data_IF_244476902735
#
_entry.id   IF_244476902735
#
_cell.length_a   1.000
_cell.length_b   1.000
_cell.length_c   1.000
_cell.angle_alpha   90.00
_cell.angle_beta   90.00
_cell.angle_gamma   90.00
#
_symmetry.space_group_name_H-M   'P 1'
#
loop_
_entity.id
_entity.type
_entity.pdbx_description
1 polymer ?
#
# COMPACT_ATOMS: atom_id res chain seq x y z
N UNK A 1 -2.79 32.92 4.70
CA UNK A 1 -4.40 31.98 4.70
C UNK A 1 -3.96 30.99 4.52
N UNK A 2 -4.04 30.21 5.47
CA UNK A 2 -4.54 28.50 5.33
C UNK A 2 -5.94 28.15 5.00
N UNK A 3 -5.70 27.31 3.71
CA UNK A 3 -7.59 27.19 3.33
C UNK A 3 -8.11 26.43 4.87
N UNK A 4 -9.32 26.33 4.71
CA UNK A 4 -9.95 25.70 5.73
C UNK A 4 -9.59 24.03 5.57
N UNK A 5 -9.66 23.91 4.62
CA UNK A 5 -9.58 22.24 4.09
C UNK A 5 -7.43 21.66 4.89
N UNK A 6 -6.97 22.38 4.69
CA UNK A 6 -6.07 22.27 5.22
C UNK A 6 -5.87 21.90 7.22
N UNK A 7 -6.68 22.79 7.52
CA UNK A 7 -6.70 22.79 9.11
C UNK A 7 -7.42 21.04 9.03
N UNK A 8 -8.53 20.63 8.40
CA UNK A 8 -9.29 19.08 8.14
C UNK A 8 -8.37 18.52 8.34
N UNK A 9 -7.46 18.09 7.32
CA UNK A 9 -6.25 17.73 6.85
C UNK A 9 -5.12 17.21 7.67
N UNK A 10 -4.69 17.82 8.56
CA UNK A 10 -4.32 18.03 9.58
C UNK A 10 -4.82 17.81 10.94
N UNK A 11 -6.31 17.29 11.18
CA UNK A 11 -6.77 16.99 12.31
C UNK A 11 -6.91 15.49 12.06
N UNK A 12 -7.04 14.97 11.11
CA UNK A 12 -6.88 13.50 10.71
C UNK A 12 -5.54 12.87 10.40
N UNK A 13 -4.78 13.40 10.49
CA UNK A 13 -3.32 13.07 10.49
C UNK A 13 -3.00 12.93 11.93
N UNK A 14 -3.30 13.46 12.58
CA UNK A 14 -3.15 13.86 14.36
C UNK A 14 -3.60 13.12 15.00
N UNK A 15 -5.08 12.92 14.35
CA UNK A 15 -5.70 11.36 15.24
C UNK A 15 -4.61 10.31 14.81
N UNK A 16 -4.82 9.80 13.20
CA UNK A 16 -3.79 8.81 13.01
C UNK A 16 -2.48 8.65 13.78
N UNK A 17 -1.70 9.63 14.00
CA UNK A 17 -0.63 9.87 14.63
C UNK A 17 -0.36 9.41 16.11
N UNK A 18 -2.20 9.94 17.11
CA UNK A 18 -2.23 9.27 18.26
C UNK A 18 -2.38 7.68 18.49
N UNK A 19 -2.50 7.28 17.16
CA UNK A 19 -2.74 5.88 17.91
C UNK A 19 -1.59 4.82 17.97
N UNK A 20 -2.16 3.90 18.55
CA UNK A 20 -0.36 3.01 19.74
C UNK A 20 0.46 2.70 18.09
N UNK A 21 1.61 2.26 18.77
CA UNK A 21 2.68 2.23 17.87
C UNK A 21 2.41 0.78 16.79
N UNK A 22 1.60 -0.30 17.71
CA UNK A 22 1.31 -1.42 16.64
C UNK A 22 0.48 -1.26 16.39
N UNK A 23 -0.83 -0.56 16.15
CA UNK A 23 -1.58 -0.14 15.14
C UNK A 23 -0.97 0.06 13.77
N UNK A 24 0.11 1.57 14.05
CA UNK A 24 0.77 2.16 12.81
C UNK A 24 1.64 0.99 12.17
N UNK A 25 2.33 0.26 12.69
CA UNK A 25 2.78 -0.88 12.25
C UNK A 25 1.88 -1.56 11.54
N UNK A 26 1.03 -2.34 12.00
CA UNK A 26 -0.23 -3.04 11.34
C UNK A 26 -0.91 -2.86 10.10
N UNK A 27 -0.78 -1.17 10.36
CA UNK A 27 -1.74 -0.38 8.95
C UNK A 27 -0.73 -0.18 8.08
N UNK A 28 0.74 -0.03 8.24
CA UNK A 28 1.59 -0.02 7.13
C UNK A 28 1.72 -1.57 6.69
N UNK A 29 2.17 -2.18 7.39
CA UNK A 29 1.78 -3.74 6.73
C UNK A 29 0.97 -4.15 6.01
N UNK A 30 -0.75 -3.60 6.76
CA UNK A 30 -1.72 -3.90 5.75
C UNK A 30 -1.52 -3.48 4.46
N UNK A 31 -1.65 -1.89 4.49
CA UNK A 31 -0.95 -1.01 2.88
C UNK A 31 -0.21 -1.95 1.72
N UNK A 32 0.78 -1.93 3.31
CA UNK A 32 1.93 -3.07 1.92
C UNK A 32 1.65 -4.61 1.42
N UNK A 33 0.55 -5.15 2.23
CA UNK A 33 0.07 -6.55 1.42
C UNK A 33 -1.04 -6.02 0.46
N UNK A 34 -2.19 -4.71 0.42
CA UNK A 34 -2.96 -4.79 -0.74
C UNK A 34 -1.91 -3.72 -1.79
N UNK A 35 -0.81 -3.40 -1.76
CA UNK A 35 -0.28 -2.84 -2.64
C UNK A 35 0.41 -4.28 -3.41
N UNK A 36 0.72 -5.50 -2.79
CA UNK A 36 1.47 -6.42 -3.46
C UNK A 36 0.43 -6.76 -3.89
N UNK A 37 -1.27 -7.07 -3.21
CA UNK A 37 -2.21 -8.06 -3.74
C UNK A 37 -2.61 -7.09 -5.41
N UNK A 38 -2.69 -5.94 -5.22
CA UNK A 38 -2.69 -4.83 -6.34
C UNK A 38 -2.53 -4.74 -7.58
N UNK A 39 -0.44 -5.46 -7.78
CA UNK A 39 0.31 -5.74 -8.39
C UNK A 39 0.16 -6.52 -9.18
N UNK A 40 -0.33 -7.81 -8.42
CA UNK A 40 0.68 -9.04 -8.86
C UNK A 40 -0.23 -9.21 -9.72
N UNK A 41 -1.53 -9.20 -10.40
CA UNK A 41 -1.52 -10.09 -11.65
C UNK A 41 -1.04 -8.66 -12.81
N UNK A 42 -0.97 -7.63 -12.63
CA UNK A 42 -0.32 -6.49 -13.49
C UNK A 42 1.09 -7.03 -13.97
N UNK A 43 2.00 -7.14 -13.03
CA UNK A 43 3.28 -7.70 -13.10
C UNK A 43 3.35 -8.88 -13.81
N UNK A 44 2.41 -9.84 -13.26
CA UNK A 44 2.54 -11.20 -13.54
C UNK A 44 2.21 -11.18 -15.25
N UNK A 45 1.33 -10.38 -15.70
CA UNK A 45 0.80 -10.66 -16.96
C UNK A 45 1.85 -9.55 -18.21
N UNK A 46 2.60 -8.93 -17.41
CA UNK A 46 3.78 -8.07 -17.92
C UNK A 46 4.65 -9.15 -18.35
N UNK A 47 5.22 -9.73 -17.17
CA UNK A 47 5.67 -10.68 -17.24
C UNK A 47 6.06 -12.02 -18.27
N UNK A 48 4.81 -12.47 -18.07
CA UNK A 48 4.01 -13.47 -18.73
C UNK A 48 4.30 -13.32 -20.16
N UNK A 49 3.84 -12.29 -21.00
CA UNK A 49 3.99 -11.87 -22.26
C UNK A 49 4.66 -11.27 -22.54
N UNK A 50 6.08 -10.61 -21.79
CA UNK A 50 7.27 -10.16 -22.38
C UNK A 50 8.82 -10.58 -21.98
N UNK A 51 8.83 -11.28 -20.66
CA UNK A 51 10.05 -11.85 -20.20
C UNK A 51 9.76 -13.20 -19.98
N UNK A 52 8.60 -13.94 -20.37
CA UNK A 52 9.06 -15.21 -19.75
C UNK A 52 9.69 -16.49 -20.45
N UNK A 53 10.48 -16.95 -19.23
CA UNK A 53 11.23 -18.22 -19.48
C UNK A 53 11.14 -19.01 -18.10
N UNK A 54 11.23 -20.26 -18.43
CA UNK A 54 11.47 -21.58 -17.31
C UNK A 54 12.20 -20.61 -16.08
N UNK A 55 13.30 -20.54 -16.79
CA UNK A 55 14.69 -19.90 -15.62
C UNK A 55 14.44 -18.83 -14.21
N UNK A 56 13.71 -17.96 -15.21
CA UNK A 56 13.05 -16.61 -14.37
C UNK A 56 11.86 -16.75 -13.78
N UNK A 57 10.75 -17.67 -13.81
CA UNK A 57 9.88 -17.84 -13.25
C UNK A 57 9.53 -17.02 -12.05
N UNK A 58 10.86 -16.60 -11.37
CA UNK A 58 10.52 -16.22 -9.47
C UNK A 58 11.03 -14.66 -9.60
N UNK A 59 11.25 -14.25 -10.68
CA UNK A 59 11.48 -12.73 -10.84
C UNK A 59 10.54 -11.66 -10.65
N UNK A 60 9.00 -12.15 -11.02
CA UNK A 60 8.01 -11.13 -10.73
C UNK A 60 7.83 -11.45 -9.42
N UNK A 61 7.63 -12.31 -8.70
CA UNK A 61 7.41 -12.13 -7.00
C UNK A 61 8.56 -11.53 -6.27
N UNK A 62 9.64 -11.59 -6.33
CA UNK A 62 10.47 -10.16 -6.28
C UNK A 62 10.84 -9.03 -6.09
N UNK A 63 9.99 -8.84 -7.86
CA UNK A 63 9.85 -7.38 -8.15
C UNK A 63 8.23 -7.28 -6.84
N UNK A 64 7.42 -7.54 -7.08
CA UNK A 64 6.27 -7.03 -6.00
C UNK A 64 6.66 -7.27 -4.83
N UNK A 65 7.74 -8.38 -4.29
CA UNK A 65 8.50 -8.53 -2.97
C UNK A 65 8.89 -6.89 -3.02
N UNK A 66 9.84 -6.57 -3.44
CA UNK A 66 10.37 -5.76 -3.33
C UNK A 66 9.62 -4.53 -3.14
N UNK A 67 9.19 -3.99 -4.28
CA UNK A 67 7.86 -3.11 -4.00
C UNK A 67 6.98 -2.95 -2.90
N UNK A 68 6.20 -4.06 -1.78
CA UNK A 68 5.94 -4.39 -0.91
C UNK A 68 6.59 -3.64 0.09
N UNK A 69 7.63 -4.09 -0.17
CA UNK A 69 8.73 -3.87 1.00
C UNK A 69 8.83 -2.69 1.39
N UNK A 70 9.48 -1.76 -0.02
CA UNK A 70 9.41 -0.44 -0.02
C UNK A 70 8.08 0.60 0.12
N UNK A 71 7.14 0.01 -0.04
CA UNK A 71 5.85 0.50 0.37
C UNK A 71 5.30 0.21 2.31
N UNK A 72 6.56 -0.78 2.61
CA UNK A 72 6.42 -0.97 4.26
C UNK A 72 7.53 0.08 4.87
N UNK A 73 8.61 0.12 4.97
CA UNK A 73 9.50 0.83 4.67
C UNK A 73 9.24 2.59 4.71
N UNK A 74 8.47 3.33 3.54
CA UNK A 74 7.91 4.12 3.49
C UNK A 74 6.51 4.74 4.48
N UNK A 75 5.62 3.79 5.09
CA UNK A 75 5.24 3.52 6.28
C UNK A 75 5.61 3.85 7.02
N UNK A 76 6.61 3.08 7.39
CA UNK A 76 7.45 2.81 8.51
C UNK A 76 7.96 4.25 8.80
N UNK A 77 8.64 4.93 7.79
CA UNK A 77 8.70 6.22 8.01
C UNK A 77 8.45 7.51 8.36
N UNK A 78 6.96 7.15 7.68
CA UNK A 78 5.79 8.20 7.77
C UNK A 78 5.02 8.20 8.83
N UNK A 79 4.83 7.14 9.12
CA UNK A 79 3.48 7.06 10.05
C UNK A 79 4.08 6.15 11.70
N UNK A 80 5.18 5.34 11.73
CA UNK A 80 5.74 4.12 12.62
C UNK A 80 6.71 5.20 13.25
N UNK A 81 8.00 5.97 13.11
CA UNK A 81 8.59 6.50 13.38
C UNK A 81 9.57 5.77 14.16
N UNK A 82 10.24 6.11 15.11
CA UNK A 82 11.64 5.80 15.66
C UNK A 82 10.95 5.30 17.36
N UNK A 83 11.38 4.33 17.69
CA UNK A 83 11.00 4.57 19.62
C UNK A 83 11.26 5.82 20.52
N UNK A 84 10.41 6.64 21.01
CA UNK A 84 10.37 7.54 22.18
C UNK A 84 9.96 9.07 21.30
N UNK A 85 9.71 8.73 19.32
CA UNK A 85 9.76 10.07 18.87
C UNK A 85 8.06 10.08 18.33
N UNK A 86 7.63 11.20 17.90
CA UNK A 86 6.75 11.42 17.51
C UNK A 86 6.24 11.65 16.25
N UNK A 87 5.95 11.28 15.01
CA UNK A 87 6.39 11.40 13.58
C UNK A 87 5.98 12.70 13.46
N UNK A 88 6.77 13.67 12.62
CA UNK A 88 5.83 15.51 12.04
C UNK A 88 4.86 15.09 11.19
N UNK A 89 3.55 15.65 11.53
CA UNK A 89 2.56 15.59 10.22
C UNK A 89 3.00 16.49 9.41
N UNK A 90 2.83 15.13 8.45
CA UNK A 90 3.93 15.78 6.78
C UNK A 90 2.13 15.40 5.94
N UNK A 91 2.33 16.23 4.67
CA UNK A 91 1.23 15.93 3.78
C UNK A 91 1.62 14.57 3.01
N UNK A 92 2.71 14.25 3.06
CA UNK A 92 3.35 12.84 2.83
C UNK A 92 2.31 11.95 2.83
N UNK A 93 2.10 11.98 4.63
CA UNK A 93 0.75 10.96 4.89
C UNK A 93 -0.13 10.51 4.05
N UNK A 94 -0.98 11.68 3.57
CA UNK A 94 -2.31 11.80 3.05
C UNK A 94 -2.15 10.80 1.91
N UNK A 95 -0.89 11.03 0.75
CA UNK A 95 -0.68 10.34 -0.34
C UNK A 95 -0.59 9.25 0.21
N UNK A 96 0.33 8.63 1.34
CA UNK A 96 0.50 7.64 1.55
C UNK A 96 -0.72 6.56 1.98
N UNK A 97 -1.57 6.95 2.43
CA UNK A 97 -2.98 6.78 2.67
C UNK A 97 -3.29 6.59 1.59
N UNK A 98 -3.84 7.58 0.51
CA UNK A 98 -4.23 7.35 -0.77
C UNK A 98 -3.88 6.24 -1.36
N UNK A 99 -2.96 6.37 -1.65
CA UNK A 99 -2.02 5.01 -2.56
C UNK A 99 -2.76 3.78 -1.69
N UNK A 100 -2.66 3.31 -0.76
CA UNK A 100 -2.96 2.43 0.41
C UNK A 100 -4.89 1.77 -0.08
N UNK A 101 -5.21 3.13 0.78
CA UNK A 101 -6.95 3.10 -0.01
C UNK A 101 -7.04 2.63 -1.30
N UNK A 102 -6.55 3.43 -2.48
CA UNK A 102 -6.09 2.48 -4.10
C UNK A 102 -5.97 1.28 -4.14
N UNK A 103 -5.20 0.22 -3.85
CA UNK A 103 -4.45 -0.48 -4.05
C UNK A 103 -5.73 -1.51 -3.29
N UNK A 104 -5.97 -1.28 -1.83
CA UNK A 104 -7.52 -1.75 -1.30
C UNK A 104 -8.86 -2.27 -2.23
N UNK A 105 -8.93 -0.97 -2.41
CA UNK A 105 -10.53 -0.92 -3.92
C UNK A 105 -9.71 -1.60 -5.04
N UNK A 106 -8.92 -1.55 -5.69
CA UNK A 106 -8.29 -2.01 -7.21
C UNK A 106 -8.27 -3.39 -6.64
N UNK A 107 -7.94 -4.07 -5.24
CA UNK A 107 -7.19 -5.48 -5.24
C UNK A 107 -9.15 -6.08 -5.00
N UNK A 108 -10.17 -5.37 -4.08
CA UNK A 108 -10.90 -6.04 -3.67
C UNK A 108 -11.79 -5.60 -5.83
N UNK A 109 -11.99 -5.40 -6.02
CA UNK A 109 -12.61 -5.29 -7.59
C UNK A 109 -11.90 -6.07 -8.66
N UNK A 110 -10.58 -6.49 -8.53
CA UNK A 110 -9.80 -7.63 -9.20
C UNK A 110 -10.58 -8.92 -8.60
N UNK A 111 -10.46 -9.38 -7.16
CA UNK A 111 -10.94 -10.45 -6.27
C UNK A 111 -12.37 -10.52 -7.42
N UNK A 112 -13.59 -9.33 -7.15
CA UNK A 112 -14.73 -9.77 -7.55
C UNK A 112 -14.85 -10.06 -8.80
N UNK A 113 -14.21 -9.46 -9.79
CA UNK A 113 -14.06 -9.92 -11.16
C UNK A 113 -13.18 -10.90 -11.60
N UNK A 114 -12.29 -11.81 -10.47
CA UNK A 114 -11.95 -13.32 -11.01
C UNK A 114 -12.79 -14.13 -10.41
N UNK A 115 -13.46 -14.03 -8.92
CA UNK A 115 -14.20 -14.86 -8.89
C UNK A 115 -15.79 -14.81 -9.84
N UNK A 116 -16.55 -13.96 -10.56
CA UNK A 116 -17.21 -13.70 -11.79
C UNK A 116 -16.67 -14.75 -12.53
N UNK A 117 -15.81 -14.50 -13.12
CA UNK A 117 -15.25 -15.43 -14.46
C UNK A 117 -14.99 -17.01 -14.06
N UNK A 118 -14.69 -17.07 -13.01
CA UNK A 118 -14.39 -18.62 -12.29
C UNK A 118 -15.82 -19.41 -12.15
N UNK A 119 -16.93 -18.67 -11.70
CA UNK A 119 -18.34 -19.35 -11.43
C UNK A 119 -19.35 -19.10 -12.49
N UNK A 120 -19.00 -18.41 -13.52
CA UNK A 120 -20.17 -18.07 -15.11
C UNK A 120 -19.61 -18.90 -16.24
N UNK A 121 -18.38 -19.01 -15.74
CA UNK A 121 -17.90 -20.18 -17.20
C UNK A 121 -18.08 -21.38 -16.97
#
# INVERSE_FOLDING_TARGET
MTNSSEKASYRSIRWLLSLSRITRILLAGFFSVFVALALFPVIDYIWLRFFFSMETRVVPALIITAIALVMYLVGWQLIVGTPGERPPARRAIIWYFGVGLFAIALSVLMIIQGYEIIYSG
#
